data_IF_820154839898
#
_entry.id   IF_820154839898
#
_cell.length_a   1.000
_cell.length_b   1.000
_cell.length_c   1.000
_cell.angle_alpha   90.00
_cell.angle_beta   90.00
_cell.angle_gamma   90.00
#
_symmetry.space_group_name_H-M   'P 1'
#
loop_
_entity.id
_entity.type
_entity.pdbx_description
1 polymer ?
#
# COMPACT_ATOMS: atom_id res chain seq x y z
N UNK A 1 17.96 11.55 -16.83
CA UNK A 1 17.08 11.03 -15.47
C UNK A 1 17.67 10.78 -14.50
N UNK A 2 18.74 9.91 -14.55
CA UNK A 2 20.17 9.89 -13.34
C UNK A 2 20.20 10.90 -12.29
N UNK A 3 20.42 12.43 -12.92
CA UNK A 3 20.96 12.98 -12.07
C UNK A 3 19.32 13.95 -10.63
N UNK A 4 18.35 13.02 -11.54
CA UNK A 4 16.75 13.47 -10.70
C UNK A 4 16.83 12.54 -9.01
N UNK A 5 17.19 10.89 -10.07
CA UNK A 5 17.02 9.98 -9.24
C UNK A 5 18.14 10.32 -7.91
N UNK A 6 19.32 10.49 -8.40
CA UNK A 6 20.21 11.21 -7.73
C UNK A 6 20.13 12.39 -6.57
N UNK A 7 19.30 13.18 -7.24
CA UNK A 7 18.79 14.50 -6.29
C UNK A 7 17.97 14.04 -5.14
N UNK A 8 16.87 13.43 -5.44
CA UNK A 8 16.30 12.53 -4.33
C UNK A 8 17.08 11.74 -3.47
N UNK A 9 17.83 10.76 -3.56
CA UNK A 9 18.06 9.96 -2.96
C UNK A 9 18.87 10.50 -1.90
N UNK A 10 20.20 11.71 -2.41
CA UNK A 10 20.62 12.69 -1.02
C UNK A 10 19.96 13.73 -0.80
N UNK A 11 19.09 13.95 -1.19
CA UNK A 11 17.96 14.75 -0.19
C UNK A 11 17.46 13.55 0.54
N UNK A 12 16.75 12.84 0.54
CA UNK A 12 16.73 11.77 1.49
C UNK A 12 17.60 11.76 2.40
N UNK A 13 19.00 11.14 2.14
CA UNK A 13 20.18 11.01 3.01
C UNK A 13 20.47 12.26 3.74
N UNK A 14 20.39 13.64 3.19
CA UNK A 14 20.70 14.68 4.34
C UNK A 14 19.31 14.84 5.21
N UNK A 15 18.38 14.41 5.23
CA UNK A 15 17.09 14.55 5.79
C UNK A 15 16.79 13.08 7.23
N UNK A 16 15.54 13.57 7.55
CA UNK A 16 14.79 12.14 8.24
C UNK A 16 14.43 11.26 7.48
N UNK A 17 14.99 10.29 7.03
CA UNK A 17 13.91 8.85 6.14
C UNK A 17 12.84 8.36 6.84
N UNK A 18 12.81 8.45 8.32
CA UNK A 18 12.16 7.60 9.01
C UNK A 18 10.72 8.51 9.17
N UNK A 19 10.72 9.74 8.91
CA UNK A 19 9.08 10.44 9.31
C UNK A 19 9.17 10.65 7.24
N UNK A 20 7.65 9.65 7.18
CA UNK A 20 7.29 9.85 6.53
C UNK A 20 6.75 11.41 5.81
N UNK A 21 6.51 12.69 6.74
CA UNK A 21 6.03 13.95 6.15
C UNK A 21 7.07 14.45 5.49
N UNK A 22 8.45 14.15 5.61
CA UNK A 22 9.57 14.61 5.26
C UNK A 22 10.18 13.86 3.59
N UNK A 23 9.77 12.68 3.64
CA UNK A 23 9.78 12.16 2.49
C UNK A 23 8.46 12.85 1.77
N UNK A 24 7.66 12.65 1.80
CA UNK A 24 6.12 13.14 1.31
C UNK A 24 6.63 14.49 0.55
N UNK A 25 7.12 15.12 1.70
CA UNK A 25 7.54 16.78 0.91
C UNK A 25 8.80 16.90 0.10
N UNK A 26 9.52 15.80 0.21
CA UNK A 26 11.13 15.63 -1.12
C UNK A 26 10.43 14.96 -2.11
N UNK A 27 8.90 14.02 -2.05
CA UNK A 27 8.56 13.94 -3.74
C UNK A 27 7.88 15.15 -4.00
N UNK A 28 6.74 15.68 -3.17
CA UNK A 28 6.07 16.83 -3.71
C UNK A 28 7.18 17.63 -4.62
N UNK A 29 8.41 18.35 -3.79
CA UNK A 29 9.48 19.23 -4.24
C UNK A 29 10.37 18.63 -5.89
N UNK A 30 10.39 17.53 -5.91
CA UNK A 30 10.69 16.42 -7.07
C UNK A 30 9.68 16.80 -8.36
N UNK A 31 8.14 16.59 -7.80
CA UNK A 31 7.44 16.98 -8.74
C UNK A 31 7.42 17.86 -9.74
N UNK A 32 7.51 19.13 -8.14
CA UNK A 32 7.63 20.46 -9.03
C UNK A 32 8.84 20.80 -9.67
N UNK A 33 9.72 20.47 -9.02
CA UNK A 33 11.64 20.61 -10.08
C UNK A 33 11.24 19.88 -11.47
N UNK A 34 10.33 18.52 -11.46
CA UNK A 34 10.78 18.13 -13.20
C UNK A 34 10.01 18.86 -14.00
N UNK A 35 8.79 19.83 -13.47
CA UNK A 35 7.74 20.17 -14.21
C UNK A 35 8.57 21.73 -14.56
N UNK A 36 9.07 22.04 -13.98
CA UNK A 36 10.09 23.29 -13.92
C UNK A 36 10.98 23.25 -14.79
N UNK A 37 11.51 21.89 -14.47
CA UNK A 37 13.05 21.84 -15.49
C UNK A 37 12.42 21.15 -17.19
N UNK A 38 11.12 20.73 -17.04
CA UNK A 38 10.79 20.53 -18.65
C UNK A 38 10.20 21.81 -19.16
N UNK A 39 9.60 22.97 -18.16
CA UNK A 39 9.20 23.77 -19.06
C UNK A 39 10.48 24.67 -19.44
N UNK A 40 11.42 24.42 -18.29
CA UNK A 40 12.55 25.47 -18.58
C UNK A 40 13.74 24.71 -20.39
N UNK A 41 12.87 23.85 -20.50
CA UNK A 41 13.96 22.97 -22.13
C UNK A 41 13.04 23.39 -22.98
N UNK A 42 11.08 24.05 -22.67
CA UNK A 42 11.05 24.22 -24.04
C UNK A 42 9.77 23.11 -24.07
N UNK A 43 9.52 22.11 -23.09
CA UNK A 43 9.15 20.66 -23.27
C UNK A 43 7.49 21.02 -22.61
N UNK A 44 6.48 21.67 -23.32
CA UNK A 44 5.35 21.76 -23.33
C UNK A 44 4.13 20.74 -23.62
N UNK A 45 4.77 19.60 -24.41
CA UNK A 45 3.97 18.88 -25.14
C UNK A 45 3.42 17.90 -23.81
N UNK A 46 1.99 17.28 -24.01
CA UNK A 46 1.21 17.08 -22.76
C UNK A 46 1.55 15.61 -22.89
N UNK A 47 1.91 14.88 -24.19
CA UNK A 47 2.00 13.61 -24.22
C UNK A 47 3.93 13.31 -23.81
N UNK A 48 4.63 14.04 -23.84
CA UNK A 48 5.76 13.90 -23.19
C UNK A 48 5.49 14.29 -21.47
N UNK A 49 5.38 15.22 -21.21
CA UNK A 49 4.76 15.63 -19.93
C UNK A 49 4.29 14.83 -19.14
N UNK A 50 3.57 13.98 -19.83
CA UNK A 50 2.74 12.88 -19.09
C UNK A 50 3.96 11.53 -18.44
N UNK A 51 4.64 11.28 -19.76
CA UNK A 51 5.44 10.25 -19.36
C UNK A 51 6.70 10.58 -18.82
N UNK A 52 6.93 11.58 -18.72
CA UNK A 52 7.74 12.01 -17.62
C UNK A 52 7.66 12.27 -15.96
N UNK A 53 6.45 12.87 -15.70
CA UNK A 53 5.87 12.29 -14.83
C UNK A 53 5.39 10.85 -14.30
N UNK A 54 4.61 10.11 -15.51
CA UNK A 54 4.73 8.75 -14.76
C UNK A 54 5.78 8.00 -14.42
N UNK A 55 7.14 8.36 -15.44
CA UNK A 55 8.10 7.56 -14.96
C UNK A 55 8.76 8.35 -13.49
N UNK A 56 8.51 9.21 -13.06
CA UNK A 56 8.90 9.85 -12.16
C UNK A 56 8.22 9.21 -10.58
N UNK A 57 7.37 9.00 -10.70
CA UNK A 57 6.08 7.95 -10.14
C UNK A 57 6.62 7.14 -9.98
N UNK A 58 6.77 6.06 -10.81
CA UNK A 58 7.71 4.95 -10.84
C UNK A 58 9.08 4.53 -10.31
N UNK A 59 9.67 6.16 -9.68
CA UNK A 59 10.69 5.49 -9.62
C UNK A 59 10.85 5.82 -8.10
N UNK A 60 9.45 7.17 -7.67
CA UNK A 60 9.00 7.16 -5.85
C UNK A 60 8.71 5.92 -5.72
N UNK A 61 7.93 5.35 -6.17
CA UNK A 61 7.37 3.85 -5.42
C UNK A 61 8.68 2.38 -5.37
N UNK A 62 9.27 3.33 -6.43
CA UNK A 62 10.80 2.13 -6.32
C UNK A 62 11.50 2.88 -4.80
N UNK A 63 11.52 3.68 -4.69
CA UNK A 63 12.66 4.06 -3.64
C UNK A 63 11.58 4.01 -2.25
N UNK A 64 9.89 4.33 -2.61
CA UNK A 64 9.44 4.08 -1.25
C UNK A 64 9.40 2.43 -0.68
N UNK A 65 9.42 1.68 -1.33
CA UNK A 65 9.59 0.46 -1.65
C UNK A 65 10.91 -0.02 -0.76
N UNK A 66 11.94 0.79 -1.28
CA UNK A 66 13.25 0.43 -0.85
C UNK A 66 13.49 0.74 1.02
N UNK A 67 13.25 1.82 1.23
CA UNK A 67 13.24 2.47 2.50
C UNK A 67 12.15 1.98 3.56
N UNK A 68 10.66 1.14 2.78
CA UNK A 68 10.01 0.73 3.76
C UNK A 68 10.70 -0.36 4.01
N UNK A 69 11.22 -1.13 3.03
CA UNK A 69 11.67 -2.44 3.62
C UNK A 69 13.02 -2.71 4.65
N UNK A 70 13.66 -1.60 4.36
CA UNK A 70 15.05 -0.71 5.15
C UNK A 70 14.19 -0.25 6.44
N UNK A 71 13.38 0.14 6.59
CA UNK A 71 12.34 0.40 7.77
C UNK A 71 11.92 -1.41 8.36
N UNK A 72 11.77 -1.74 7.77
CA UNK A 72 11.33 -3.23 8.71
C UNK A 72 12.13 -4.02 8.82
N UNK A 73 13.39 -3.77 8.07
CA UNK A 73 14.56 -4.88 8.80
C UNK A 73 14.60 -4.47 10.07
N UNK A 74 15.27 -2.64 10.49
CA UNK A 74 15.60 -2.23 11.60
C UNK A 74 14.33 -2.36 13.12
N UNK A 75 13.21 -2.49 12.34
CA UNK A 75 12.23 -2.81 13.19
C UNK A 75 12.74 -4.59 13.80
N UNK A 76 12.26 -5.46 12.80
CA UNK A 76 12.88 -6.72 12.67
C UNK A 76 14.33 -6.95 13.81
N UNK A 77 15.16 -5.96 13.61
CA UNK A 77 16.68 -6.36 14.19
C UNK A 77 16.37 -5.81 15.82
N UNK A 78 15.40 -4.86 15.92
CA UNK A 78 15.36 -4.27 17.04
C UNK A 78 14.09 -5.67 17.98
N UNK A 79 13.51 -6.37 17.18
CA UNK A 79 12.39 -7.33 17.80
C UNK A 79 13.08 -8.87 18.16
N UNK A 80 14.16 -8.92 17.47
CA UNK A 80 15.32 -9.87 17.76
C UNK A 80 15.69 -10.19 18.43
N UNK A 81 16.80 -8.61 18.49
CA UNK A 81 17.33 -8.15 20.24
C UNK A 81 16.31 -8.44 21.74
N UNK A 82 15.45 -7.85 21.27
CA UNK A 82 14.47 -8.20 22.66
C UNK A 82 14.06 -8.96 23.00
N UNK A 83 12.99 -10.16 22.16
CA UNK A 83 12.90 -11.61 21.99
C UNK A 83 14.39 -12.37 22.71
N UNK A 84 15.80 -11.97 22.07
CA UNK A 84 16.89 -12.43 22.61
C UNK A 84 16.87 -12.22 24.02
N UNK A 85 16.76 -11.08 24.48
CA UNK A 85 16.69 -10.10 25.72
C UNK A 85 15.94 -10.71 27.06
N UNK A 86 14.59 -10.93 26.55
CA UNK A 86 13.83 -11.83 27.24
C UNK A 86 14.58 -13.22 27.95
N UNK A 87 13.89 -13.35 29.46
CA UNK A 87 14.65 -14.39 30.66
C UNK A 87 13.53 -15.68 29.78
N UNK A 88 14.18 -16.66 30.12
CA UNK A 88 13.41 -18.01 29.40
C UNK A 88 12.33 -18.35 30.10
N UNK A 89 11.53 -18.64 30.02
CA UNK A 89 10.26 -19.31 30.47
C UNK A 89 10.36 -20.32 31.69
N UNK A 90 9.91 -20.00 32.91
CA UNK A 90 10.10 -21.22 34.18
C UNK A 90 9.25 -22.01 33.78
N UNK A 91 9.65 -23.30 33.52
CA UNK A 91 9.25 -24.73 33.95
C UNK A 91 8.05 -24.94 34.62
N UNK A 92 7.54 -25.59 34.33
CA UNK A 92 5.97 -25.50 35.44
C UNK A 92 6.95 -27.16 36.27
N UNK A 93 7.03 -27.29 37.99
CA UNK A 93 7.91 -27.65 38.70
C UNK A 93 6.58 -29.36 38.62
N UNK A 94 7.54 -30.82 38.15
CA UNK A 94 6.92 -31.70 37.79
C UNK A 94 6.29 -32.25 39.03
N UNK A 95 4.94 -33.05 39.20
CA UNK A 95 4.29 -33.55 39.95
C UNK A 95 4.80 -35.08 40.28
N UNK A 96 5.19 -35.06 42.08
CA UNK A 96 6.04 -36.34 42.31
C UNK A 96 5.31 -37.59 41.77
N UNK A 97 6.03 -38.57 41.47
CA UNK A 97 5.26 -40.05 41.32
C UNK A 97 5.48 -40.44 42.85
N UNK A 98 4.23 -40.88 42.73
CA UNK A 98 4.34 -42.04 44.44
C UNK A 98 4.62 -43.20 44.03
N UNK A 99 5.57 -43.65 45.32
CA UNK A 99 6.48 -44.96 45.08
C UNK A 99 5.03 -46.14 44.18
N UNK A 100 6.20 -47.14 43.58
CA UNK A 100 5.28 -48.32 43.14
C UNK A 100 6.02 -49.27 43.88
N UNK A 101 4.76 -50.50 44.18
CA UNK A 101 5.12 -51.80 44.90
C UNK A 101 5.62 -52.87 44.30
N UNK A 102 6.59 -53.55 45.02
CA UNK A 102 8.05 -54.23 44.57
C UNK A 102 6.99 -55.56 44.75
N UNK A 103 7.15 -56.33 43.32
CA UNK A 103 7.00 -58.02 43.18
C UNK A 103 8.12 -58.22 42.60
N UNK A 104 8.73 -59.60 42.64
CA UNK A 104 10.24 -60.07 41.92
C UNK A 104 9.98 -60.53 40.78
N UNK A 105 11.61 -60.49 40.06
CA UNK A 105 12.28 -61.70 39.35
C UNK A 105 11.28 -62.70 38.36
N UNK A 106 10.92 -62.48 37.30
CA UNK A 106 11.37 -63.72 36.30
C UNK A 106 12.37 -63.31 35.30
N UNK A 107 13.29 -64.38 34.96
CA UNK A 107 14.06 -64.35 34.06
C UNK A 107 14.22 -65.16 33.00
N UNK A 108 14.48 -64.11 31.65
CA UNK A 108 14.92 -64.89 30.62
C UNK A 108 15.89 -63.98 29.95
N UNK A 109 16.91 -64.65 29.19
CA UNK A 109 18.08 -64.75 28.65
C UNK A 109 18.10 -63.62 27.55
N UNK A 110 18.75 -62.84 27.30
CA UNK A 110 19.22 -61.72 25.89
C UNK A 110 20.92 -61.60 25.93
N UNK A 111 21.32 -62.16 24.68
CA UNK A 111 22.56 -62.81 24.19
C UNK A 111 24.14 -61.66 23.99
N UNK A 112 25.55 -61.54 24.03
CA UNK A 112 25.96 -60.85 23.29
C UNK A 112 26.15 -59.22 23.38
N UNK A 113 27.50 -58.97 24.57
CA UNK A 113 27.91 -57.58 24.25
C UNK A 113 29.05 -57.42 23.41
N UNK A 114 29.04 -56.04 22.35
CA UNK A 114 30.16 -55.35 22.21
C UNK A 114 30.38 -53.77 21.91
N UNK A 115 30.77 -53.27 22.79
CA UNK A 115 31.05 -51.81 22.33
C UNK A 115 32.29 -51.35 21.62
N UNK A 116 32.08 -49.97 21.19
CA UNK A 116 32.89 -49.66 20.75
C UNK A 116 33.19 -47.86 20.29
N UNK A 117 34.26 -47.27 21.07
CA UNK A 117 34.14 -46.00 21.06
C UNK A 117 34.33 -45.71 19.74
N UNK A 118 34.92 -44.11 19.28
CA UNK A 118 35.44 -43.69 18.30
C UNK A 118 36.60 -43.05 18.42
N UNK A 119 37.98 -43.37 17.55
CA UNK A 119 39.40 -42.89 17.57
C UNK A 119 39.35 -41.97 17.25
N UNK A 120 39.82 -40.68 17.21
CA UNK A 120 40.59 -39.76 16.64
C UNK A 120 41.98 -40.09 16.61
N UNK A 121 42.53 -40.07 14.97
CA UNK A 121 44.06 -39.73 14.67
C UNK A 121 44.37 -38.64 13.43
N UNK A 122 44.91 -38.20 13.37
CA UNK A 122 45.04 -37.66 12.30
C UNK A 122 46.47 -37.84 11.61
N UNK A 123 47.29 -37.84 10.47
CA UNK A 123 48.94 -37.51 10.32
C UNK A 123 48.35 -36.98 8.48
N UNK A 124 49.18 -36.42 8.44
CA UNK A 124 49.72 -35.78 7.29
C UNK A 124 51.39 -36.04 6.44
N UNK A 125 50.86 -36.12 4.86
CA UNK A 125 52.15 -35.61 3.77
C UNK A 125 51.55 -35.14 2.74
N UNK A 126 52.36 -34.44 1.69
CA UNK A 126 51.86 -33.36 1.16
C UNK A 126 51.68 -34.18 -0.73
N UNK A 127 50.95 -33.76 -1.90
CA UNK A 127 51.59 -33.17 -2.83
C UNK A 127 51.20 -31.87 -3.15
N UNK A 128 51.60 -30.90 -4.85
CA UNK A 128 51.46 -29.92 -5.10
C UNK A 128 51.71 -30.05 -6.31
N UNK A 129 51.47 -29.35 -7.11
CA UNK A 129 51.08 -28.19 -7.26
C UNK A 129 49.50 -28.03 -8.35
N UNK A 130 49.00 -26.85 -9.03
CA UNK A 130 49.06 -25.89 -8.92
C UNK A 130 47.61 -24.87 -9.90
N UNK A 131 48.17 -23.88 -9.51
CA UNK A 131 47.18 -22.55 -10.24
C UNK A 131 45.94 -21.99 -10.38
N UNK A 132 46.39 -20.20 -9.62
CA UNK A 132 45.29 -19.30 -10.40
C UNK A 132 44.36 -19.40 -9.21
N UNK A 133 44.31 -18.69 -8.11
CA UNK A 133 43.42 -17.33 -7.55
C UNK A 133 43.81 -16.00 -8.29
N UNK A 134 42.47 -14.70 -8.11
CA UNK A 134 42.48 -13.88 -8.91
C UNK A 134 42.12 -12.84 -7.14
N UNK A 135 43.47 -12.24 -6.34
CA UNK A 135 41.92 -11.20 -5.12
C UNK A 135 41.99 -9.68 -5.96
N UNK A 136 41.20 -9.48 -4.78
CA UNK A 136 40.44 -7.52 -5.19
C UNK A 136 41.04 -6.54 -4.02
N UNK A 137 41.54 -5.84 -4.84
CA UNK A 137 42.13 -4.35 -3.39
C UNK A 137 41.24 -4.08 -3.06
N UNK A 138 41.67 -3.53 -1.63
CA UNK A 138 41.03 -2.51 -1.32
C UNK A 138 41.90 -1.35 -1.16
N UNK A 139 40.83 -0.02 -0.53
CA UNK A 139 41.87 1.37 -0.79
C UNK A 139 41.54 2.09 0.87
N UNK A 140 43.16 2.21 1.48
CA UNK A 140 43.57 2.81 2.73
C UNK A 140 44.85 2.82 2.62
N UNK A 141 45.73 3.60 2.89
CA UNK A 141 45.09 5.15 3.58
C UNK A 141 46.40 6.39 3.22
N UNK A 142 46.04 7.34 4.07
CA UNK A 142 47.40 8.07 4.62
C UNK A 142 47.68 9.54 3.66
N UNK A 143 47.15 10.72 4.35
CA UNK A 143 47.36 12.15 4.34
C UNK A 143 48.85 12.91 3.91
N UNK A 144 48.66 14.31 3.73
CA UNK A 144 47.76 15.03 4.13
C UNK A 144 48.76 16.66 3.64
N UNK A 145 48.62 17.98 3.39
CA UNK A 145 47.93 18.72 4.84
C UNK A 145 47.67 20.42 3.88
N UNK A 146 47.00 21.26 4.70
CA UNK A 146 47.28 22.51 4.49
C UNK A 146 46.71 23.43 2.84
N UNK A 147 45.70 24.43 2.94
CA UNK A 147 45.36 24.72 4.30
C UNK A 147 44.60 26.59 3.48
N UNK A 148 43.08 26.48 3.82
CA UNK A 148 42.54 27.93 4.16
C UNK A 148 42.48 29.21 3.89
N UNK A 149 41.88 29.50 2.64
CA UNK A 149 40.66 30.86 2.86
C UNK A 149 39.69 31.06 1.90
N UNK A 150 38.77 31.39 2.00
CA UNK A 150 38.10 31.99 0.55
C UNK A 150 37.64 33.68 0.89
N UNK A 151 37.71 34.80 -0.05
CA UNK A 151 36.84 34.96 -0.75
C UNK A 151 36.58 35.50 -2.18
N UNK A 152 35.32 35.42 -2.44
CA UNK A 152 34.73 36.53 -3.67
C UNK A 152 35.30 37.57 -4.82
N UNK A 153 34.06 37.15 -6.21
CA UNK A 153 33.76 38.22 -7.11
C UNK A 153 34.86 38.33 -7.94
N UNK A 154 34.66 38.55 -9.36
CA UNK A 154 34.66 39.12 -10.29
C UNK A 154 35.92 39.34 -11.09
N UNK A 155 35.46 40.35 -12.62
CA UNK A 155 36.65 40.81 -13.35
C UNK A 155 37.35 39.58 -14.04
N UNK A 156 37.31 39.53 -15.99
CA UNK A 156 37.14 40.20 -16.67
C UNK A 156 38.03 40.05 -17.70
N UNK A 157 37.53 39.42 -19.18
CA UNK A 157 38.39 39.50 -20.41
C UNK A 157 40.15 39.34 -20.25
N UNK A 158 40.95 38.86 -21.00
CA UNK A 158 40.48 39.03 -22.61
C UNK A 158 41.22 38.15 -23.45
N UNK A 159 40.60 38.23 -25.04
CA UNK A 159 41.06 37.59 -26.37
C UNK A 159 42.40 37.22 -26.67
N UNK A 160 42.51 36.19 -27.56
CA UNK A 160 43.77 36.31 -28.62
C UNK A 160 42.81 34.67 -29.37
N UNK A 161 43.32 34.48 -30.51
CA UNK A 161 43.32 34.75 -31.66
C UNK A 161 43.67 33.98 -32.92
N UNK A 162 43.47 33.94 -34.12
CA UNK A 162 43.06 33.33 -35.43
C UNK A 162 42.95 32.10 -35.36
N UNK A 163 43.03 31.28 -36.61
CA UNK A 163 42.87 31.14 -37.67
C UNK A 163 41.97 30.78 -38.50
N UNK A 164 41.75 31.99 -40.17
CA UNK A 164 42.19 31.51 -40.86
C UNK A 164 41.02 30.85 -42.20
N UNK A 165 40.29 31.91 -42.81
CA UNK A 165 40.59 31.69 -44.53
C UNK A 165 39.60 32.61 -45.26
N UNK A 166 39.64 32.73 -46.56
CA UNK A 166 39.02 34.10 -47.33
C UNK A 166 38.40 33.66 -48.12
N UNK A 167 37.08 34.09 -48.45
CA UNK A 167 36.52 34.65 -50.02
C UNK A 167 35.39 35.70 -49.87
N UNK A 168 35.23 37.06 -50.16
CA UNK A 168 34.05 37.79 -50.32
C UNK A 168 33.70 37.85 -51.64
N UNK A 169 32.82 37.22 -52.14
CA UNK A 169 32.29 37.69 -53.58
C UNK A 169 30.82 38.30 -53.79
N UNK A 170 31.06 39.42 -54.51
CA UNK A 170 30.29 40.34 -54.90
C UNK A 170 29.17 41.12 -54.04
N UNK A 171 29.27 42.09 -53.90
CA UNK A 171 28.58 43.09 -53.23
C UNK A 171 26.66 43.30 -53.68
N UNK A 172 25.91 42.85 -53.01
CA UNK A 172 24.85 42.39 -52.91
C UNK A 172 24.15 43.79 -53.08
N UNK A 173 23.61 44.77 -54.44
CA UNK A 173 23.10 45.83 -55.05
C UNK A 173 21.94 46.51 -54.11
N UNK A 174 22.13 47.93 -53.38
CA UNK A 174 21.78 48.56 -52.50
C UNK A 174 19.94 48.22 -52.80
N UNK A 175 19.54 47.50 -51.84
CA UNK A 175 18.25 47.01 -51.55
C UNK A 175 16.95 48.45 -50.95
N UNK A 176 16.43 48.53 -52.18
CA UNK A 176 15.30 50.09 -52.32
C UNK A 176 14.75 49.77 -51.51
N UNK A 177 14.35 51.09 -50.24
CA UNK A 177 13.12 51.11 -49.43
C UNK A 177 11.95 50.53 -49.64
N UNK A 178 12.75 49.02 -48.75
CA UNK A 178 11.69 48.18 -48.45
C UNK A 178 10.88 48.31 -46.61
N UNK A 179 11.08 49.30 -46.61
CA UNK A 179 10.74 50.36 -44.87
C UNK A 179 9.16 50.36 -44.85
N UNK A 180 8.51 50.63 -45.86
CA UNK A 180 6.89 51.22 -46.07
C UNK A 180 6.52 50.22 -45.73
N UNK A 181 6.87 48.57 -47.04
CA UNK A 181 6.29 47.59 -47.18
C UNK A 181 6.31 46.94 -45.94
N UNK A 182 7.70 46.52 -45.27
CA UNK A 182 7.92 45.93 -44.18
C UNK A 182 6.55 46.30 -42.69
N UNK A 183 6.91 47.93 -42.69
CA UNK A 183 5.71 48.79 -41.66
C UNK A 183 4.66 48.20 -42.11
N UNK A 184 3.97 48.18 -42.98
CA UNK A 184 2.95 48.15 -43.28
C UNK A 184 2.28 46.44 -43.29
N UNK A 185 2.97 45.38 -43.65
CA UNK A 185 3.17 44.34 -43.12
C UNK A 185 2.81 43.92 -41.59
N UNK A 186 3.95 44.84 -40.62
CA UNK A 186 3.66 44.48 -39.48
C UNK A 186 2.69 45.38 -38.90
N UNK A 187 2.06 46.10 -39.38
CA UNK A 187 0.98 46.86 -38.38
C UNK A 187 -0.39 46.06 -39.28
N UNK A 188 -0.39 45.54 -40.80
CA UNK A 188 -1.05 44.54 -40.93
C UNK A 188 -1.18 42.83 -39.80
N UNK A 189 -0.22 42.56 -39.53
CA UNK A 189 -0.09 41.53 -38.62
C UNK A 189 -0.31 41.77 -37.27
N UNK A 190 -0.37 43.16 -36.55
CA UNK A 190 -0.83 43.88 -35.55
C UNK A 190 -2.25 43.68 -35.67
N UNK A 191 -2.97 44.03 -36.57
CA UNK A 191 -4.07 44.56 -36.58
C UNK A 191 -4.96 43.38 -37.09
N UNK A 192 -4.42 41.99 -37.67
CA UNK A 192 -4.93 40.55 -37.59
C UNK A 192 -4.68 39.84 -36.17
N UNK A 193 -3.72 40.37 -35.63
CA UNK A 193 -3.67 39.82 -34.21
C UNK A 193 -4.51 40.26 -33.05
N UNK A 194 -4.60 41.24 -33.22
CA UNK A 194 -5.88 42.34 -32.28
C UNK A 194 -7.70 42.10 -32.66
N UNK A 195 -7.58 42.00 -34.22
CA UNK A 195 -9.20 41.33 -34.78
C UNK A 195 -9.36 39.54 -33.71
N UNK A 196 -8.25 38.66 -34.25
CA UNK A 196 -8.44 37.74 -33.79
C UNK A 196 -8.80 37.53 -32.49
N UNK A 197 -7.71 38.34 -31.56
CA UNK A 197 -8.22 38.58 -30.43
C UNK A 197 -9.41 38.63 -29.80
N UNK A 198 -9.88 39.71 -30.79
CA UNK A 198 -11.25 40.47 -30.16
C UNK A 198 -12.36 39.87 -30.83
N UNK A 199 -12.31 38.69 -31.69
CA UNK A 199 -13.46 37.94 -32.39
C UNK A 199 -12.94 36.71 -31.47
N UNK A 200 -12.08 36.01 -30.88
CA UNK A 200 -11.48 35.12 -30.07
C UNK A 200 -12.11 35.74 -28.55
N UNK A 201 -12.42 36.85 -27.97
CA UNK A 201 -12.91 37.04 -26.37
C UNK A 201 -14.53 37.04 -26.72
N UNK A 202 -15.11 37.18 -28.12
CA UNK A 202 -16.56 37.05 -28.65
C UNK A 202 -17.07 35.74 -27.89
N UNK A 203 -16.53 35.12 -29.14
CA UNK A 203 -16.50 33.55 -29.14
C UNK A 203 -16.16 32.41 -28.87
N UNK A 204 -15.51 32.63 -27.29
CA UNK A 204 -15.13 32.10 -26.14
C UNK A 204 -16.13 32.47 -24.98
N UNK A 205 -16.82 33.34 -25.27
CA UNK A 205 -17.88 33.53 -23.86
C UNK A 205 -17.49 33.85 -22.78
N UNK A 206 -16.01 34.22 -23.10
CA UNK A 206 -15.60 34.91 -21.81
C UNK A 206 -16.19 35.87 -20.97
N UNK A 207 -17.17 36.44 -21.87
CA UNK A 207 -18.02 37.89 -21.17
C UNK A 207 -19.39 37.58 -20.77
N UNK A 208 -20.00 36.10 -20.87
CA UNK A 208 -21.13 35.54 -20.44
C UNK A 208 -20.87 35.09 -19.42
N UNK A 209 -22.07 35.98 -18.80
CA UNK A 209 -22.12 35.79 -16.83
C UNK A 209 -22.05 34.15 -16.68
N UNK A 210 -22.04 33.66 -15.44
CA UNK A 210 -21.79 32.63 -14.89
C UNK A 210 -23.04 31.32 -14.93
N UNK A 211 -23.84 32.16 -14.73
CA UNK A 211 -25.89 31.88 -15.25
C UNK A 211 -26.00 31.36 -16.71
N UNK A 212 -25.06 32.17 -17.65
CA UNK A 212 -25.21 32.08 -18.66
C UNK A 212 -24.79 30.74 -19.53
N UNK A 213 -23.48 30.50 -18.84
CA UNK A 213 -22.74 29.40 -19.02
C UNK A 213 -23.22 27.83 -19.00
N UNK A 214 -24.42 28.07 -17.68
CA UNK A 214 -24.73 26.73 -16.98
C UNK A 214 -25.78 26.36 -18.28
N UNK A 215 -25.39 26.11 -18.94
CA UNK A 215 -26.46 25.16 -20.12
C UNK A 215 -26.92 23.72 -20.02
N UNK A 216 -26.62 23.36 -18.96
CA UNK A 216 -27.07 22.04 -18.36
C UNK A 216 -28.27 22.21 -17.14
N UNK A 217 -29.48 21.82 -17.27
CA UNK A 217 -30.31 22.05 -16.01
C UNK A 217 -30.38 23.02 -15.13
N UNK A 218 -31.40 23.76 -15.14
CA UNK A 218 -31.48 25.35 -13.88
C UNK A 218 -30.90 24.59 -12.45
N UNK A 219 -29.54 25.04 -12.64
CA UNK A 219 -28.91 24.90 -10.59
C UNK A 219 -29.25 26.15 -9.65
N UNK A 220 -30.41 26.51 -9.49
CA UNK A 220 -30.39 27.40 -8.45
C UNK A 220 -29.36 27.98 -7.21
N UNK A 221 -29.02 28.85 -7.03
CA UNK A 221 -27.92 28.78 -6.11
C UNK A 221 -28.12 28.39 -4.55
N UNK A 222 -27.10 27.97 -4.18
CA UNK A 222 -27.54 27.21 -2.93
C UNK A 222 -28.05 28.12 -1.92
N UNK A 223 -29.30 28.32 -1.93
CA UNK A 223 -30.11 29.02 -0.60
C UNK A 223 -30.21 28.06 0.38
N UNK A 224 -29.59 28.34 1.61
CA UNK A 224 -30.17 27.39 3.28
C UNK A 224 -31.07 28.42 3.05
N UNK A 225 -32.46 27.52 2.93
CA UNK A 225 -33.71 28.16 3.41
C UNK A 225 -33.99 27.66 5.01
N UNK A 226 -33.91 28.36 5.94
CA UNK A 226 -34.11 27.71 7.07
C UNK A 226 -35.47 27.55 7.61
N UNK A 227 -36.31 27.52 7.27
CA UNK A 227 -37.48 27.72 7.16
C UNK A 227 -38.40 26.90 6.97
N UNK A 228 -38.45 25.45 7.41
CA UNK A 228 -39.73 24.42 7.27
C UNK A 228 -39.23 23.54 8.71
N UNK A 229 -38.76 23.84 9.63
CA UNK A 229 -38.34 22.76 11.06
C UNK A 229 -39.76 23.35 12.28
N UNK A 230 -40.73 22.06 11.67
CA UNK A 230 -41.48 21.99 12.60
C UNK A 230 -41.44 21.02 13.57
N UNK A 231 -41.31 20.92 14.30
CA UNK A 231 -41.11 20.39 15.55
C UNK A 231 -40.87 18.69 15.63
N UNK A 232 -40.92 17.80 15.04
CA UNK A 232 -40.90 16.85 14.93
C UNK A 232 -39.66 16.08 14.88
N UNK A 233 -39.18 15.04 15.94
CA UNK A 233 -38.38 14.33 16.21
C UNK A 233 -37.83 13.20 15.03
N UNK A 234 -37.70 14.14 13.74
CA UNK A 234 -37.07 12.96 12.60
C UNK A 234 -36.09 12.80 12.56
N UNK A 235 -35.13 11.80 12.51
CA UNK A 235 -33.70 11.11 12.13
C UNK A 235 -32.87 11.91 11.49
N UNK A 236 -31.48 12.32 11.58
CA UNK A 236 -30.97 12.91 10.36
C UNK A 236 -30.82 11.84 9.38
N UNK A 237 -30.54 11.86 8.48
CA UNK A 237 -29.97 11.15 6.54
C UNK A 237 -28.60 10.48 7.73
N UNK A 238 -28.82 9.28 7.58
CA UNK A 238 -27.39 8.98 7.50
C UNK A 238 -26.40 8.83 6.97
N UNK A 239 -25.35 9.87 6.73
CA UNK A 239 -23.74 9.88 6.46
C UNK A 239 -23.54 8.64 6.69
N UNK A 240 -22.66 8.21 5.69
CA UNK A 240 -21.98 6.95 5.48
C UNK A 240 -20.58 7.12 5.99
N UNK A 241 -20.37 7.54 7.31
CA UNK A 241 -19.14 7.78 8.21
C UNK A 241 -18.87 6.31 9.15
N UNK A 242 -17.37 5.60 8.11
CA UNK A 242 -17.16 4.34 8.15
C UNK A 242 -16.76 3.76 10.09
N UNK A 243 -17.68 3.98 10.93
CA UNK A 243 -17.10 4.55 11.91
C UNK A 243 -18.75 3.91 13.53
N UNK A 244 -19.56 4.77 12.63
CA UNK A 244 -21.20 4.79 13.32
C UNK A 244 -22.09 3.58 13.06
N UNK A 245 -23.14 3.51 13.74
CA UNK A 245 -23.92 2.46 13.44
C UNK A 245 -24.49 2.13 11.79
N UNK A 246 -24.79 0.57 11.59
CA UNK A 246 -25.37 0.57 10.88
C UNK A 246 -27.25 1.00 10.98
N UNK A 247 -28.53 0.97 10.30
CA UNK A 247 -29.88 0.80 10.82
C UNK A 247 -30.01 -0.67 11.00
N UNK A 248 -30.77 -0.43 12.11
CA UNK A 248 -31.72 -1.21 12.82
C UNK A 248 -31.80 -2.97 11.79
N UNK A 249 -32.08 -2.49 10.56
CA UNK A 249 -32.30 -3.80 9.87
C UNK A 249 -30.82 -4.85 10.05
N UNK A 250 -29.53 -4.67 10.45
CA UNK A 250 -28.53 -5.33 10.26
C UNK A 250 -28.34 -5.99 11.31
N UNK A 251 -29.05 -7.30 11.36
CA UNK A 251 -28.03 -8.14 12.60
C UNK A 251 -27.03 -8.59 12.54
N UNK A 252 -26.60 -8.68 13.81
CA UNK A 252 -25.00 -8.21 13.81
C UNK A 252 -24.03 -10.22 14.69
N UNK A 253 -24.04 -10.92 13.71
CA UNK A 253 -23.63 -12.31 14.09
C UNK A 253 -22.46 -12.29 14.75
N UNK A 254 -21.36 -11.26 14.41
CA UNK A 254 -20.24 -11.10 15.02
C UNK A 254 -19.23 -9.61 15.01
N UNK A 255 -19.08 -9.16 16.40
CA UNK A 255 -17.98 -8.17 16.40
C UNK A 255 -17.08 -8.14 17.47
N UNK A 256 -15.89 -8.10 16.71
CA UNK A 256 -14.84 -8.05 17.85
C UNK A 256 -13.99 -7.38 19.17
N UNK A 257 -15.01 -6.28 19.05
CA UNK A 257 -15.22 -5.73 20.11
C UNK A 257 -16.11 -6.15 21.79
N UNK A 258 -16.98 -7.47 21.25
CA UNK A 258 -17.26 -8.37 22.09
C UNK A 258 -16.59 -9.69 22.56
N UNK A 259 -15.31 -9.75 22.12
CA UNK A 259 -14.43 -10.58 21.64
C UNK A 259 -14.49 -11.57 20.98
N UNK A 260 -13.57 -13.07 20.96
CA UNK A 260 -13.84 -14.08 19.93
C UNK A 260 -15.20 -14.62 19.99
N UNK A 261 -16.08 -14.82 20.37
CA UNK A 261 -17.46 -15.47 20.95
C UNK A 261 -17.80 -16.03 19.77
N UNK A 262 -18.49 -17.11 19.56
CA UNK A 262 -19.13 -17.85 17.88
C UNK A 262 -17.91 -17.77 16.76
N UNK A 263 -16.55 -17.67 17.21
CA UNK A 263 -15.62 -18.13 15.94
C UNK A 263 -15.07 -19.40 16.10
N UNK A 264 -14.84 -20.13 15.21
CA UNK A 264 -14.20 -22.03 15.34
C UNK A 264 -13.33 -21.25 14.31
N UNK A 265 -11.86 -21.71 14.99
CA UNK A 265 -10.87 -21.85 14.03
C UNK A 265 -10.21 -23.26 13.71
N UNK A 266 -10.09 -23.75 12.10
CA UNK A 266 -9.55 -24.66 11.81
C UNK A 266 -7.94 -25.53 12.18
N UNK A 267 -7.70 -26.50 11.71
CA UNK A 267 -6.73 -26.76 12.86
C UNK A 267 -5.26 -26.27 12.36
N UNK A 268 -5.18 -25.87 11.10
CA UNK A 268 -4.32 -24.62 10.54
C UNK A 268 -4.20 -23.06 10.55
N UNK A 269 -5.61 -22.84 11.33
CA UNK A 269 -6.38 -21.44 11.27
C UNK A 269 -5.77 -20.81 12.96
N UNK A 270 -5.32 -19.50 12.71
CA UNK A 270 -5.15 -19.23 14.11
C UNK A 270 -6.05 -17.87 14.52
N UNK A 271 -6.63 -17.73 15.52
CA UNK A 271 -7.25 -16.43 15.91
C UNK A 271 -6.94 -16.11 17.26
N UNK A 272 -6.43 -14.56 17.14
CA UNK A 272 -5.82 -14.36 17.43
C UNK A 272 -6.57 -12.74 18.29
N UNK A 273 -7.10 -12.12 19.66
CA UNK A 273 -8.07 -10.88 19.83
C UNK A 273 -6.80 -10.12 19.67
N UNK A 274 -6.48 -8.92 18.91
CA UNK A 274 -6.15 -7.68 19.54
C UNK A 274 -6.53 -6.01 19.13
N UNK A 275 -5.67 -5.55 19.67
CA UNK A 275 -5.95 -3.84 19.24
C UNK A 275 -5.51 -3.20 18.69
N UNK A 276 -6.13 -2.62 17.76
CA UNK A 276 -5.82 -1.54 16.90
C UNK A 276 -5.79 -0.23 16.78
N UNK A 277 -5.48 0.77 15.69
CA UNK A 277 -5.71 2.22 16.13
C UNK A 277 -7.38 1.86 15.79
N UNK A 278 -7.76 2.12 14.59
CA UNK A 278 -9.30 1.69 14.68
C UNK A 278 -10.66 0.79 15.52
N UNK A 279 -10.09 0.47 16.60
CA UNK A 279 -10.75 -0.67 17.53
C UNK A 279 -10.57 -1.36 17.78
N UNK A 280 -10.83 -2.63 18.71
CA UNK A 280 -10.59 -4.17 18.77
C UNK A 280 -10.79 -4.92 17.50
N UNK A 281 -9.98 -5.62 16.92
CA UNK A 281 -9.96 -6.78 16.18
C UNK A 281 -9.82 -8.10 16.59
N UNK A 282 -10.13 -9.52 15.49
CA UNK A 282 -9.60 -10.54 16.07
C UNK A 282 -8.80 -10.88 14.61
N UNK A 283 -7.42 -10.73 14.84
CA UNK A 283 -6.87 -11.45 13.64
C UNK A 283 -6.61 -12.70 13.10
N UNK A 284 -7.10 -13.11 12.13
CA UNK A 284 -7.10 -14.35 11.67
C UNK A 284 -6.11 -14.71 10.97
N UNK A 285 -5.37 -16.08 10.33
CA UNK A 285 -4.10 -16.52 9.97
C UNK A 285 -4.32 -17.73 9.58
N UNK A 286 -4.26 -17.97 8.45
CA UNK A 286 -4.99 -18.80 7.43
C UNK A 286 -3.59 -19.60 7.14
N UNK A 287 -2.95 -20.87 7.59
CA UNK A 287 -1.97 -21.32 6.74
C UNK A 287 -1.49 -22.17 5.79
N UNK A 288 -2.78 -22.48 5.01
CA UNK A 288 -3.24 -23.36 3.71
C UNK A 288 -4.37 -22.79 3.81
N UNK A 289 -5.15 -23.28 2.53
CA UNK A 289 -6.09 -22.77 1.39
C UNK A 289 -7.30 -22.98 1.76
N UNK A 290 -7.35 -24.74 2.15
CA UNK A 290 -8.12 -25.73 2.10
C UNK A 290 -8.56 -25.37 3.23
N UNK A 291 -10.01 -26.47 4.08
CA UNK A 291 -10.81 -26.43 4.92
C UNK A 291 -9.95 -26.57 6.70
N UNK A 292 -8.76 -27.05 6.64
CA UNK A 292 -8.38 -26.70 7.76
C UNK A 292 -7.57 -25.07 8.18
N UNK A 293 -7.20 -24.20 6.98
CA UNK A 293 -6.98 -23.02 7.13
C UNK A 293 -7.89 -22.60 7.72
N UNK A 294 -9.15 -22.53 7.46
CA UNK A 294 -10.50 -22.01 7.39
C UNK A 294 -10.70 -21.15 8.74
N UNK A 295 -11.72 -20.22 9.12
CA UNK A 295 -11.90 -19.83 10.55
C UNK A 295 -13.72 -19.37 10.40
N UNK A 296 -14.37 -20.75 10.94
CA UNK A 296 -16.48 -20.15 10.68
C UNK A 296 -16.12 -19.21 11.68
N UNK A 297 -17.50 -18.53 11.80
CA UNK A 297 -18.39 -17.27 12.04
C UNK A 297 -19.45 -17.75 11.89
N UNK A 298 -20.09 -18.58 13.73
CA UNK A 298 -21.51 -18.89 13.84
C UNK A 298 -22.75 -18.28 13.26
N UNK A 299 -23.40 -18.16 12.28
CA UNK A 299 -24.58 -17.66 12.33
C UNK A 299 -25.93 -18.11 13.02
N UNK A 300 -26.67 -17.19 14.08
CA UNK A 300 -27.47 -18.75 14.34
C UNK A 300 -28.77 -18.22 14.10
N UNK A 301 -29.56 -19.80 14.40
CA UNK A 301 -30.62 -19.87 13.63
C UNK A 301 -31.83 -18.79 13.07
N UNK A 302 -32.25 -18.32 14.00
CA UNK A 302 -32.61 -16.71 13.88
C UNK A 302 -32.58 -15.94 12.74
N UNK A 303 -31.29 -15.44 12.68
CA UNK A 303 -30.79 -15.07 11.40
C UNK A 303 -31.55 -15.57 9.99
N UNK A 304 -30.85 -17.30 10.21
CA UNK A 304 -31.30 -17.72 9.11
C UNK A 304 -32.89 -18.44 8.85
N UNK A 305 -33.13 -18.12 9.91
CA UNK A 305 -35.12 -17.84 9.97
C UNK A 305 -35.66 -16.93 8.64
N UNK A 306 -35.03 -15.64 8.87
CA UNK A 306 -35.26 -14.28 8.13
C UNK A 306 -34.59 -14.34 6.84
N UNK A 307 -33.76 -15.15 6.42
CA UNK A 307 -33.08 -14.97 5.28
C UNK A 307 -33.71 -16.06 4.18
N UNK A 308 -34.35 -17.02 4.99
CA UNK A 308 -34.93 -17.88 4.39
C UNK A 308 -36.44 -17.71 2.86
N UNK A 309 -36.18 -17.85 2.28
CA UNK A 309 -36.80 -17.71 0.44
C UNK A 309 -36.36 -16.19 0.16
N UNK A 310 -35.00 -15.72 0.74
CA UNK A 310 -34.86 -14.49 0.39
C UNK A 310 -33.83 -14.37 -0.56
N UNK A 311 -33.32 -12.94 -0.64
CA UNK A 311 -32.22 -12.21 -1.02
C UNK A 311 -31.57 -11.52 -0.01
N UNK A 312 -30.59 -11.94 0.69
CA UNK A 312 -29.95 -11.24 1.65
C UNK A 312 -28.27 -10.64 1.51
N UNK A 313 -27.88 -9.89 2.31
CA UNK A 313 -26.93 -9.36 2.28
C UNK A 313 -25.80 -9.33 3.48
N UNK A 314 -24.82 -10.04 3.07
CA UNK A 314 -23.94 -10.19 4.24
C UNK A 314 -22.81 -9.18 4.40
N UNK A 315 -22.07 -8.70 5.25
CA UNK A 315 -21.07 -7.31 5.05
C UNK A 315 -20.43 -8.18 6.20
N UNK A 316 -18.59 -8.62 5.66
CA UNK A 316 -17.97 -8.69 6.48
C UNK A 316 -16.63 -7.59 6.71
N UNK A 317 -16.66 -6.49 7.71
CA UNK A 317 -15.39 -5.59 7.90
C UNK A 317 -14.42 -6.20 8.27
N UNK A 318 -13.13 -5.90 7.17
CA UNK A 318 -12.23 -6.59 7.18
C UNK A 318 -11.32 -5.39 7.06
N UNK A 319 -9.84 -5.67 7.53
CA UNK A 319 -8.47 -5.17 6.93
C UNK A 319 -7.66 -6.07 7.09
N UNK A 320 -6.30 -5.57 6.01
CA UNK A 320 -5.09 -6.25 5.99
C UNK A 320 -4.20 -6.03 7.44
N UNK A 321 -3.83 -6.77 7.83
CA UNK A 321 -2.72 -6.98 9.07
C UNK A 321 -1.10 -6.43 8.77
N UNK A 322 -1.29 -5.82 7.36
CA UNK A 322 0.21 -5.27 7.09
C UNK A 322 -0.23 -4.15 5.77
N UNK A 323 0.71 -3.44 5.59
CA UNK A 323 0.20 -2.65 4.60
C UNK A 323 0.45 -3.19 3.09
N UNK A 324 0.21 -3.66 2.70
CA UNK A 324 0.40 -4.70 1.47
C UNK A 324 -1.24 -5.61 1.82
N UNK A 325 -1.96 -5.15 0.66
CA UNK A 325 -3.31 -6.11 -0.27
C UNK A 325 -2.79 -7.66 0.49
N UNK A 326 -3.82 -7.97 0.48
CA UNK A 326 -4.06 -9.87 0.77
C UNK A 326 -5.38 -10.66 0.08
N UNK A 327 -5.52 -11.33 -0.45
CA UNK A 327 -5.95 -12.31 -0.99
C UNK A 327 -6.96 -12.94 0.02
N UNK A 328 -8.25 -12.68 0.23
CA UNK A 328 -8.90 -13.77 0.72
C UNK A 328 -10.14 -14.33 0.35
N UNK A 329 -10.74 -15.29 0.95
CA UNK A 329 -11.83 -15.75 0.73
C UNK A 329 -13.23 -16.01 1.93
N UNK A 330 -14.08 -15.57 1.54
CA UNK A 330 -15.45 -16.02 2.15
C UNK A 330 -16.37 -17.07 1.44
N UNK A 331 -17.03 -17.45 2.21
CA UNK A 331 -18.02 -18.55 1.62
C UNK A 331 -19.08 -18.83 2.71
N UNK A 332 -20.30 -19.72 2.56
CA UNK A 332 -21.05 -19.71 3.20
C UNK A 332 -21.46 -21.12 3.52
N UNK A 333 -21.62 -21.35 4.63
CA UNK A 333 -22.52 -23.30 5.54
C UNK A 333 -23.70 -22.71 5.89
N UNK A 334 -24.82 -22.78 5.56
CA UNK A 334 -26.42 -22.67 6.28
C UNK A 334 -27.15 -23.98 6.23
N UNK A 335 -26.18 -25.02 6.23
CA UNK A 335 -27.15 -26.39 6.21
C UNK A 335 -28.34 -26.45 5.16
N UNK A 336 -29.25 -26.65 5.63
CA UNK A 336 -30.33 -26.85 4.81
C UNK A 336 -30.77 -25.99 4.09
N UNK A 337 -30.64 -24.56 4.40
CA UNK A 337 -30.82 -23.14 3.40
C UNK A 337 -29.83 -23.26 2.36
N UNK A 338 -28.84 -23.92 2.16
CA UNK A 338 -27.59 -23.95 1.53
C UNK A 338 -26.33 -23.37 1.69
N UNK A 339 -25.54 -22.95 0.76
CA UNK A 339 -24.08 -22.73 0.73
C UNK A 339 -24.04 -21.09 0.16
N UNK A 340 -23.11 -20.44 -0.23
CA UNK A 340 -22.82 -19.39 -0.95
C UNK A 340 -21.59 -19.89 -1.45
N UNK A 341 -21.54 -19.36 -2.39
CA UNK A 341 -19.96 -19.50 -3.35
C UNK A 341 -18.71 -19.06 -2.46
N UNK A 342 -17.65 -19.87 -3.23
CA UNK A 342 -16.48 -18.86 -2.54
C UNK A 342 -15.99 -18.02 -3.34
N UNK A 343 -16.64 -16.63 -2.64
CA UNK A 343 -16.28 -15.06 -2.72
C UNK A 343 -14.82 -15.30 -2.45
N UNK A 344 -13.98 -14.54 -3.69
CA UNK A 344 -12.37 -13.91 -3.30
C UNK A 344 -12.32 -12.08 -2.98
N UNK A 345 -11.62 -11.81 -2.01
CA UNK A 345 -11.83 -10.20 -1.49
C UNK A 345 -10.42 -10.06 -1.55
N UNK A 346 -10.43 -8.66 -1.84
CA UNK A 346 -8.78 -8.14 -1.66
C UNK A 346 -9.07 -7.22 -0.25
N UNK A 347 -8.61 -7.59 0.66
CA UNK A 347 -8.39 -6.80 1.57
C UNK A 347 -7.03 -5.62 1.81
N UNK A 348 -7.42 -4.56 2.28
CA UNK A 348 -6.54 -3.49 1.79
C UNK A 348 -6.09 -2.95 3.14
N UNK A 349 -5.33 -2.81 3.62
CA UNK A 349 -4.87 -1.49 4.38
C UNK A 349 -5.36 -0.19 5.38
N UNK A 350 -6.55 -0.32 4.91
CA UNK A 350 -7.54 0.17 5.26
C UNK A 350 -9.16 -0.45 5.09
N UNK A 351 -9.63 -0.51 6.75
CA UNK A 351 -10.83 -0.92 7.11
C UNK A 351 -12.07 -0.78 6.11
N UNK A 352 -12.59 -2.01 5.59
CA UNK A 352 -13.68 -1.84 4.77
C UNK A 352 -14.76 -2.82 4.64
N UNK A 353 -15.54 -2.85 4.62
CA UNK A 353 -16.77 -4.06 4.34
C UNK A 353 -16.72 -4.26 3.03
N UNK A 354 -16.48 -5.79 3.26
CA UNK A 354 -16.49 -6.58 1.96
C UNK A 354 -18.13 -7.41 1.72
N UNK A 355 -18.68 -7.01 1.20
CA UNK A 355 -20.32 -7.01 0.40
C UNK A 355 -20.48 -8.45 -0.08
N UNK A 356 -21.55 -9.37 -0.10
CA UNK A 356 -21.68 -10.50 -0.48
C UNK A 356 -23.13 -10.60 -0.38
N UNK A 357 -23.68 -10.26 -2.03
CA UNK A 357 -25.76 -10.85 -1.79
C UNK A 357 -25.52 -12.35 -2.15
N UNK A 358 -26.37 -13.05 -1.16
CA UNK A 358 -26.69 -14.31 -1.58
C UNK A 358 -28.33 -14.28 -1.56
N UNK A 359 -28.61 -15.49 -2.44
CA UNK A 359 -30.36 -15.36 -2.61
C UNK A 359 -30.49 -16.94 -2.66
N UNK A 360 -31.52 -17.25 -1.65
CA UNK A 360 -32.07 -18.45 -1.30
C UNK A 360 -33.34 -19.31 -1.47
N UNK A 361 -33.56 -19.77 -2.91
CA UNK A 361 -35.05 -20.13 -3.01
C UNK A 361 -35.50 -20.90 -1.79
N UNK A 362 -34.69 -21.76 -0.99
CA UNK A 362 -35.51 -22.37 -0.12
C UNK A 362 -35.67 -21.52 1.19
N UNK A 363 -37.25 -21.65 1.38
CA UNK A 363 -37.79 -21.04 2.31
C UNK A 363 -38.12 -22.03 3.85
N UNK A 364 -37.39 -23.71 4.04
CA UNK A 364 -37.28 -24.09 5.17
C UNK A 364 -35.89 -23.75 5.58
N UNK A 365 -35.95 -23.02 6.73
CA UNK A 365 -34.63 -22.59 7.76
C UNK A 365 -34.13 -24.18 8.22
N UNK A 366 -33.07 -23.64 8.27
CA UNK A 366 -32.58 -24.93 9.53
C UNK A 366 -32.74 -24.87 10.85
N UNK A 367 -32.84 -25.69 11.97
CA UNK A 367 -33.11 -25.74 13.37
C UNK A 367 -31.22 -25.57 14.07
N UNK A 368 -30.41 -25.91 13.15
CA UNK A 368 -29.22 -25.67 13.84
C UNK A 368 -28.53 -24.30 13.15
N UNK A 369 -27.73 -23.57 14.10
CA UNK A 369 -27.05 -22.33 13.47
C UNK A 369 -26.20 -22.85 12.46
N UNK A 370 -25.56 -22.04 11.54
CA UNK A 370 -24.67 -22.20 10.07
C UNK A 370 -23.25 -21.36 10.38
N UNK A 371 -22.66 -21.34 9.51
CA UNK A 371 -21.26 -20.60 9.36
C UNK A 371 -20.77 -19.61 8.86
N UNK A 372 -20.29 -18.39 8.49
CA UNK A 372 -19.89 -17.73 7.91
C UNK A 372 -18.21 -18.24 7.10
N UNK A 373 -17.66 -18.82 6.44
CA UNK A 373 -16.63 -19.56 6.51
C UNK A 373 -15.51 -18.58 5.63
N UNK A 374 -14.56 -17.92 6.64
CA UNK A 374 -13.54 -17.38 5.98
C UNK A 374 -11.94 -18.07 6.50
N UNK A 375 -11.57 -17.37 4.77
CA UNK A 375 -10.09 -17.95 4.86
C UNK A 375 -8.92 -17.26 4.09
N UNK A 376 -8.38 -16.31 5.43
CA UNK A 376 -7.49 -15.19 5.31
C UNK A 376 -6.62 -14.52 4.02
N UNK A 377 -5.86 -16.06 3.47
CA UNK A 377 -4.84 -15.92 2.71
C UNK A 377 -5.00 -17.09 1.43
N UNK A 378 -5.76 -16.79 0.69
CA UNK A 378 -6.03 -17.94 -0.68
C UNK A 378 -5.03 -18.62 -1.46
N UNK A 379 -3.71 -18.16 -1.26
CA UNK A 379 -2.76 -18.54 -1.56
C UNK A 379 -2.00 -19.36 -0.57
N UNK A 380 -2.69 -19.53 0.78
CA UNK A 380 -1.49 -20.47 2.19
C UNK A 380 -0.39 -19.77 2.59
N UNK A 381 0.12 -18.71 2.43
CA UNK A 381 1.63 -18.00 3.04
C UNK A 381 1.30 -17.99 4.11
N UNK A 382 0.06 -18.04 4.75
CA UNK A 382 0.02 -17.40 6.49
C UNK A 382 -0.69 -15.94 6.24
N UNK A 383 -1.08 -15.45 5.44
CA UNK A 383 -1.14 -13.74 5.26
C UNK A 383 -1.95 -13.61 6.13
N UNK A 384 -2.02 -12.63 7.35
CA UNK A 384 -2.88 -12.70 8.26
C UNK A 384 -4.00 -11.20 7.94
N UNK A 385 -4.99 -11.28 8.33
CA UNK A 385 -6.37 -10.25 8.36
C UNK A 385 -6.91 -10.16 9.63
N UNK A 386 -7.33 -8.79 9.53
CA UNK A 386 -8.03 -8.21 10.80
C UNK A 386 -9.90 -7.97 10.42
N UNK A 387 -10.17 -9.57 11.51
CA UNK A 387 -11.62 -9.31 11.67
C UNK A 387 -12.17 -7.79 12.35
N UNK A 388 -13.36 -6.91 11.66
CA UNK A 388 -13.93 -6.21 13.22
C UNK A 388 -15.13 -7.05 13.77
N UNK A 389 -16.20 -6.68 12.43
CA UNK A 389 -17.72 -7.41 12.91
C UNK A 389 -17.59 -8.37 11.21
N UNK A 390 -19.34 -8.99 11.15
CA UNK A 390 -19.84 -9.59 10.38
C UNK A 390 -21.44 -9.48 10.94
N UNK A 391 -22.16 -8.75 10.12
CA UNK A 391 -23.41 -8.80 9.71
C UNK A 391 -24.27 -9.24 8.58
N UNK A 392 -25.28 -9.24 8.61
CA UNK A 392 -26.21 -9.81 7.69
C UNK A 392 -27.26 -8.54 7.78
N UNK A 393 -27.86 -8.01 6.53
CA UNK A 393 -29.55 -7.65 6.27
C UNK A 393 -30.03 -8.43 5.34
N UNK A 394 -31.36 -9.14 6.21
CA UNK A 394 -31.88 -10.23 5.53
C UNK A 394 -32.80 -9.15 4.46
N UNK A 395 -33.15 -9.76 3.33
CA UNK A 395 -33.94 -9.24 2.89
C UNK A 395 -35.61 -8.89 2.83
N UNK A 396 -36.03 -8.40 1.72
CA UNK A 396 -37.34 -8.42 2.04
C UNK A 396 -38.36 -9.40 1.40
#
# INVERSE_FOLDING_TARGET
>A
MSGLETAIRNALEKSDRSSAEVRARIYQSSRQALEAGLRKQGIDDPEVVAQQRQRLEVLVHAIENEERNRLLSVVEDHVRRETARAPAPVAPPAARAAPQVAKPDERVEEDDALPVEPQLRAERLDDTPDTRAIPSPRIDDFHAERGVTAPDARSTRTEDAASLSFTPERAAKARRKKGVVARLFIYFTLLAFLGFGAWWIYSSGILLSPAERDTGVPNPPPEVQSEDFTGAPEAPPQNREAGRGFSDAWEEVFNAERGNQGLQAGSLAVVEPISTAAGKAIRLTSRVSEADGNVGITVPPEVLREMAGKSSTIAVTLQSSSDRQTQLSISCDFGSLGNCARHRFTATPERADMLINVTFDRTLAPSSAGRIIINSDVDGNGRPVNLYSARILPGE
#
